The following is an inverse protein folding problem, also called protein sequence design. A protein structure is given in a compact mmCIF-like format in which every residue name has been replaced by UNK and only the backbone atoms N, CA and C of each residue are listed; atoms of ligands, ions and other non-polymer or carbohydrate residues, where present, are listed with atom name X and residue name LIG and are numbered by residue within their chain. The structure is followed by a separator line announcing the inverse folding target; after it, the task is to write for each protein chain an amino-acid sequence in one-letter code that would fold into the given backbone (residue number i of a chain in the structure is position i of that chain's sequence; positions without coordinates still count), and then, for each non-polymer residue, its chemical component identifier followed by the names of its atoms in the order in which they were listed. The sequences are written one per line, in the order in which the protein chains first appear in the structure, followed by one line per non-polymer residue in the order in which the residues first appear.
data_IF_255165697692
#
_entry.id   IF_255165697692
#
_cell.length_a   1.000
_cell.length_b   1.000
_cell.length_c   1.000
_cell.angle_alpha   90.00
_cell.angle_beta   90.00
_cell.angle_gamma   90.00
#
_symmetry.space_group_name_H-M   'P 1'
#
loop_
_entity.id
_entity.type
_entity.pdbx_description
1 polymer ?
#
# COMPACT_ATOMS: atom_id res chain seq x y z
N UNK A 1 -11.06 -16.21 -11.45
CA UNK A 1 -12.58 -16.95 -10.92
C UNK A 1 -12.71 -17.08 -12.57
N UNK A 2 -13.75 -18.09 -12.73
CA UNK A 2 -14.35 -17.96 -13.97
C UNK A 2 -15.72 -17.70 -14.80
N UNK A 3 -16.08 -16.75 -15.40
CA UNK A 3 -17.36 -16.44 -16.06
C UNK A 3 -18.38 -17.53 -16.03
N UNK A 4 -19.41 -17.48 -15.56
CA UNK A 4 -20.41 -18.75 -15.73
C UNK A 4 -21.31 -18.73 -16.97
N UNK A 5 -21.12 -17.61 -17.92
CA UNK A 5 -21.86 -17.38 -18.94
C UNK A 5 -20.91 -18.13 -20.51
N UNK A 6 -20.00 -17.29 -20.18
CA UNK A 6 -18.87 -17.37 -21.32
C UNK A 6 -17.51 -18.08 -20.94
N UNK A 7 -17.55 -18.86 -19.91
CA UNK A 7 -16.22 -19.53 -19.06
C UNK A 7 -14.71 -18.80 -19.47
N UNK A 8 -14.59 -17.42 -19.57
CA UNK A 8 -13.24 -16.88 -19.69
C UNK A 8 -13.10 -16.47 -18.37
N UNK A 9 -11.51 -16.71 -17.87
CA UNK A 9 -10.71 -16.27 -16.78
C UNK A 9 -11.20 -14.62 -16.53
N UNK A 10 -11.42 -14.96 -15.14
CA UNK A 10 -12.02 -13.10 -14.48
C UNK A 10 -10.55 -12.83 -13.60
N UNK A 11 -10.08 -11.88 -13.63
CA UNK A 11 -9.48 -11.56 -12.78
C UNK A 11 -9.75 -11.27 -11.37
N UNK A 12 -9.53 -11.35 -9.86
CA UNK A 12 -9.97 -11.14 -8.95
C UNK A 12 -10.59 -9.34 -9.37
N UNK A 13 -11.62 -9.30 -8.09
CA UNK A 13 -12.04 -8.12 -8.02
C UNK A 13 -13.21 -7.66 -9.08
N UNK A 14 -13.08 -8.25 -10.20
CA UNK A 14 -13.93 -7.72 -11.52
C UNK A 14 -15.26 -8.15 -11.45
N UNK A 15 -16.43 -6.92 -11.55
CA UNK A 15 -17.40 -6.84 -11.61
C UNK A 15 -18.13 -6.75 -12.50
N UNK A 16 -17.88 -7.03 -13.79
CA UNK A 16 -18.17 -7.59 -15.19
C UNK A 16 -17.52 -8.49 -15.79
N UNK A 17 -18.04 -8.87 -16.52
CA UNK A 17 -17.46 -9.73 -17.51
C UNK A 17 -16.72 -8.95 -18.60
N UNK A 18 -15.47 -9.41 -18.80
CA UNK A 18 -14.84 -8.01 -20.14
C UNK A 18 -15.15 -8.95 -21.43
N UNK A 19 -15.51 -9.97 -21.36
CA UNK A 19 -15.45 -10.37 -22.88
C UNK A 19 -17.59 -10.15 -22.73
N UNK A 20 -18.29 -11.11 -22.21
CA UNK A 20 -19.60 -11.07 -22.49
C UNK A 20 -20.17 -10.18 -21.62
N UNK A 21 -19.81 -8.96 -20.76
CA UNK A 21 -20.05 -7.80 -19.97
C UNK A 21 -21.43 -8.30 -19.14
N UNK A 22 -21.69 -10.00 -18.91
CA UNK A 22 -22.46 -9.88 -17.96
C UNK A 22 -22.10 -9.78 -16.26
N UNK A 23 -22.52 -8.98 -15.04
CA UNK A 23 -22.20 -9.02 -14.08
C UNK A 23 -21.51 -10.36 -13.05
N UNK A 24 -20.85 -9.90 -12.50
CA UNK A 24 -20.19 -11.46 -11.78
C UNK A 24 -20.41 -10.74 -10.19
N UNK A 25 -21.18 -11.61 -9.82
CA UNK A 25 -21.27 -11.62 -8.18
C UNK A 25 -20.06 -12.10 -7.54
N UNK A 26 -19.76 -11.02 -6.50
CA UNK A 26 -18.09 -11.61 -5.41
C UNK A 26 -19.39 -12.20 -4.14
N UNK A 27 -18.27 -13.30 -4.08
CA UNK A 27 -18.65 -14.49 -3.11
C UNK A 27 -17.68 -14.49 -1.65
N UNK A 28 -17.89 -14.38 -0.83
CA UNK A 28 -16.91 -14.45 0.72
C UNK A 28 -16.10 -15.74 0.25
N UNK A 29 -14.77 -15.37 0.66
CA UNK A 29 -14.27 -16.65 0.44
C UNK A 29 -14.23 -17.33 2.14
N UNK A 30 -14.79 -16.73 2.99
CA UNK A 30 -14.91 -17.52 4.30
C UNK A 30 -15.96 -18.21 4.46
N UNK A 31 -17.28 -17.65 3.70
CA UNK A 31 -18.65 -17.85 3.95
C UNK A 31 -19.46 -18.17 2.75
N UNK A 32 -18.94 -18.50 1.72
CA UNK A 32 -19.96 -18.25 0.24
C UNK A 32 -20.89 -17.38 -0.14
N UNK A 33 -21.20 -16.91 1.06
CA UNK A 33 -22.21 -15.74 0.36
C UNK A 33 -21.78 -14.43 -0.58
N UNK A 34 -22.89 -13.67 -0.93
CA UNK A 34 -22.86 -13.17 -1.72
C UNK A 34 -22.18 -11.29 -1.39
N UNK A 35 -21.43 -11.34 -1.71
CA UNK A 35 -20.58 -9.78 -0.76
C UNK A 35 -20.99 -8.34 -2.53
N UNK A 36 -21.67 -7.64 -1.33
CA UNK A 36 -21.38 -6.34 -2.02
C UNK A 36 -20.27 -6.06 -2.82
N UNK A 37 -20.27 -5.51 -4.22
CA UNK A 37 -18.85 -5.18 -4.60
C UNK A 37 -18.14 -3.80 -4.22
N UNK A 38 -18.34 -3.40 -3.02
CA UNK A 38 -17.66 -2.21 -2.00
C UNK A 38 -17.53 -2.59 -0.91
N UNK A 39 -17.69 -3.35 -0.50
CA UNK A 39 -17.40 -4.04 0.76
C UNK A 39 -16.23 -4.46 1.34
N UNK A 40 -15.53 -4.26 2.51
CA UNK A 40 -14.25 -4.09 3.00
C UNK A 40 -14.40 -5.22 3.73
N UNK A 41 -15.53 -5.51 4.54
CA UNK A 41 -15.16 -6.73 5.34
C UNK A 41 -17.03 -7.36 4.94
N UNK A 42 -16.91 -8.98 5.08
CA UNK A 42 -18.33 -9.65 4.83
C UNK A 42 -18.98 -9.29 6.14
N UNK A 43 -20.01 -8.69 5.67
CA UNK A 43 -21.39 -9.05 6.74
C UNK A 43 -21.84 -9.62 7.10
N UNK A 44 -21.75 -10.90 6.99
CA UNK A 44 -22.40 -12.20 7.46
C UNK A 44 -21.24 -13.02 8.44
N UNK A 45 -20.05 -13.08 7.88
CA UNK A 45 -18.98 -13.24 8.63
C UNK A 45 -17.71 -12.89 9.28
N UNK A 46 -17.71 -11.54 8.97
CA UNK A 46 -17.06 -10.85 9.63
C UNK A 46 -15.40 -10.89 8.28
N UNK A 47 -15.48 -11.32 7.58
CA UNK A 47 -14.53 -11.76 6.99
C UNK A 47 -13.86 -10.83 6.46
N UNK A 48 -12.34 -10.27 6.26
CA UNK A 48 -11.69 -9.33 5.59
C UNK A 48 -11.73 -9.55 3.81
N UNK A 49 -12.61 -8.98 3.35
CA UNK A 49 -12.96 -9.09 1.63
C UNK A 49 -10.96 -7.97 1.40
N UNK A 50 -10.51 -6.97 1.83
CA UNK A 50 -9.96 -6.57 1.38
C UNK A 50 -8.13 -7.05 1.79
N UNK A 51 -7.32 -7.98 0.61
CA UNK A 51 -6.33 -8.11 0.69
C UNK A 51 -5.20 -6.45 0.72
N UNK A 52 -4.92 -6.34 1.99
CA UNK A 52 -3.59 -5.30 1.64
C UNK A 52 -2.59 -5.64 0.87
N UNK A 53 -2.15 -5.55 -0.21
CA UNK A 53 -0.95 -6.07 -0.42
C UNK A 53 0.04 -5.09 0.38
N UNK A 54 0.64 -5.64 1.39
CA UNK A 54 2.05 -5.66 1.97
C UNK A 54 2.60 -4.77 1.35
N UNK A 55 3.09 -3.71 1.53
CA UNK A 55 4.17 -2.75 0.80
C UNK A 55 5.60 -3.95 0.43
N UNK A 56 5.80 -4.02 -0.42
CA UNK A 56 7.19 -4.70 -0.57
C UNK A 56 7.95 -4.33 0.08
N UNK A 57 8.40 -5.12 0.97
CA UNK A 57 9.60 -5.07 1.95
C UNK A 57 11.06 -4.64 0.65
N UNK A 58 11.39 -3.30 1.60
CA UNK A 58 12.62 -2.84 0.93
C UNK A 58 13.24 -3.10 1.59
N UNK A 59 14.51 -4.10 0.86
CA UNK A 59 16.11 -3.94 1.37
C UNK A 59 16.62 -3.50 1.36
N UNK A 60 16.70 -2.60 2.48
CA UNK A 60 17.80 -1.34 2.15
C UNK A 60 19.19 -1.76 2.68
N UNK A 61 19.57 -2.83 2.33
CA UNK A 61 20.68 -3.22 2.67
C UNK A 61 21.34 -3.55 0.87
N UNK A 62 20.26 -3.51 0.22
CA UNK A 62 20.87 -3.82 -1.18
C UNK A 62 19.99 -2.88 -2.27
N UNK A 63 21.36 -1.78 -2.33
CA UNK A 63 21.01 -0.53 -3.23
C UNK A 63 19.88 -0.45 -4.54
N UNK A 64 20.18 -2.05 -5.04
CA UNK A 64 19.34 -1.97 -6.38
C UNK A 64 17.98 -2.36 -5.92
N UNK A 65 17.17 -2.77 -4.67
CA UNK A 65 15.79 -2.78 -4.55
C UNK A 65 15.13 -1.26 -4.80
N UNK A 66 16.15 -0.05 -4.50
CA UNK A 66 14.81 1.20 -4.44
C UNK A 66 15.74 2.23 -5.28
N UNK A 67 16.74 1.77 -6.30
CA UNK A 67 17.61 2.62 -7.01
C UNK A 67 18.23 2.01 -8.38
N UNK A 68 17.76 2.72 -9.46
CA UNK A 68 17.61 2.31 -11.11
C UNK A 68 19.38 2.15 -10.97
N UNK A 69 19.21 0.99 -12.24
CA UNK A 69 20.81 -0.04 -12.10
C UNK A 69 21.55 0.94 -12.49
N UNK A 70 21.59 1.95 -13.23
CA UNK A 70 22.99 2.41 -13.12
C UNK A 70 23.26 3.69 -11.93
N UNK A 71 22.43 4.32 -11.12
CA UNK A 71 22.52 4.94 -9.67
C UNK A 71 23.11 3.55 -8.68
N UNK A 72 22.78 2.45 -8.53
CA UNK A 72 23.24 0.98 -7.91
C UNK A 72 24.32 1.03 -7.83
N UNK A 73 24.56 0.68 -9.77
CA UNK A 73 26.43 0.41 -10.11
C UNK A 73 27.21 1.57 -9.57
N UNK A 74 26.81 2.58 -9.58
CA UNK A 74 27.71 3.84 -9.36
C UNK A 74 27.97 4.05 -7.25
N UNK A 75 26.81 3.58 -6.44
CA UNK A 75 27.02 3.16 -5.73
C UNK A 75 28.16 2.56 -5.19
N UNK A 76 28.20 1.09 -5.83
CA UNK A 76 28.76 0.11 -5.61
C UNK A 76 29.98 0.33 -5.84
N UNK A 77 30.49 1.32 -6.92
CA UNK A 77 31.90 1.23 -7.21
C UNK A 77 32.07 2.38 -7.06
N UNK A 78 31.37 3.01 -6.43
CA UNK A 78 32.06 4.23 -5.39
C UNK A 78 32.48 4.17 -3.61
N UNK A 79 31.36 2.92 -3.45
CA UNK A 79 31.53 2.57 -1.97
C UNK A 79 32.15 2.95 -1.07
N UNK A 80 33.73 1.86 -1.39
CA UNK A 80 35.19 1.71 -1.07
C UNK A 80 35.54 3.12 -0.63
N UNK A 81 35.57 4.38 -1.35
CA UNK A 81 35.67 5.36 -1.33
C UNK A 81 34.84 6.65 -0.08
N UNK A 82 33.77 6.11 -0.38
CA UNK A 82 32.58 6.45 0.66
C UNK A 82 32.50 6.14 1.93
N UNK A 83 33.23 4.65 2.00
CA UNK A 83 33.11 4.42 3.99
C UNK A 83 34.31 5.30 4.99
N UNK A 84 33.95 5.75 5.65
CA UNK A 84 34.45 6.08 6.85
C UNK A 84 34.53 8.05 6.31
N UNK A 85 33.55 8.65 5.03
CA UNK A 85 33.86 9.74 4.67
C UNK A 85 32.73 10.67 5.67
N UNK A 86 33.10 11.60 6.60
CA UNK A 86 31.73 12.30 7.04
C UNK A 86 31.38 13.45 6.07
N UNK A 87 30.23 13.70 5.64
CA UNK A 87 29.83 14.30 4.47
C UNK A 87 28.96 15.35 5.45
N UNK A 88 28.77 17.08 5.35
CA UNK A 88 27.94 17.75 5.27
C UNK A 88 26.31 17.74 4.92
N UNK A 89 25.74 17.27 5.37
CA UNK A 89 23.94 17.36 4.46
C UNK A 89 22.89 18.09 5.13
N UNK A 90 22.56 19.11 4.03
CA UNK A 90 21.43 19.49 4.80
C UNK A 90 20.21 19.13 4.50
N UNK A 91 19.61 18.80 6.22
CA UNK A 91 18.49 18.08 6.13
C UNK A 91 17.24 19.39 6.31
N UNK A 92 16.06 19.30 5.64
CA UNK A 92 14.90 19.85 5.10
C UNK A 92 13.80 19.30 5.91
N UNK A 93 13.46 19.95 6.89
CA UNK A 93 12.01 19.36 7.09
C UNK A 93 11.02 20.04 6.93
N UNK A 94 10.06 18.87 5.95
CA UNK A 94 8.64 19.76 6.08
C UNK A 94 7.61 19.37 6.36
N UNK A 95 6.51 19.90 7.18
CA UNK A 95 5.49 19.70 7.59
C UNK A 95 4.35 19.89 6.44
N UNK A 96 3.31 19.03 7.09
CA UNK A 96 2.15 19.16 6.32
C UNK A 96 1.26 20.11 6.92
N UNK A 97 0.85 21.40 6.06
CA UNK A 97 0.37 22.25 6.70
C UNK A 97 -1.15 22.52 7.81
N UNK A 98 -0.53 22.68 9.33
CA UNK A 98 -1.45 22.60 10.50
C UNK A 98 -1.14 21.53 11.62
N UNK A 99 0.07 20.51 10.87
CA UNK A 99 0.11 19.72 11.82
C UNK A 99 1.10 20.46 13.05
N UNK A 100 1.78 21.57 13.06
CA UNK A 100 2.91 22.06 13.76
C UNK A 100 2.06 22.52 15.19
N UNK A 101 0.39 23.03 14.60
CA UNK A 101 -0.34 23.88 15.61
C UNK A 101 -1.21 22.85 16.68
N UNK A 102 -1.46 21.54 15.97
CA UNK A 102 -2.00 20.26 16.01
C UNK A 102 -0.81 19.61 17.34
N UNK A 103 0.52 19.35 16.93
CA UNK A 103 1.22 18.28 17.72
C UNK A 103 1.88 19.21 18.80
N UNK A 104 1.43 20.67 18.79
CA UNK A 104 1.64 21.49 20.31
C UNK A 104 0.79 21.06 21.40
N UNK A 105 -0.48 21.25 20.88
CA UNK A 105 -1.80 20.81 21.66
C UNK A 105 -1.76 19.27 22.27
N UNK A 106 -1.71 18.29 21.71
CA UNK A 106 -1.81 16.89 21.62
C UNK A 106 -0.59 16.21 22.63
N UNK A 107 -0.76 15.31 23.21
CA UNK A 107 0.05 14.80 23.89
C UNK A 107 1.31 13.72 22.62
N UNK A 108 2.50 13.17 22.65
CA UNK A 108 2.84 12.37 21.23
C UNK A 108 2.39 10.76 21.53
N UNK A 109 0.98 10.51 21.89
CA UNK A 109 0.44 9.18 21.95
C UNK A 109 -0.62 9.55 20.97
N UNK A 110 -1.36 11.02 21.44
CA UNK A 110 -2.56 11.50 20.34
C UNK A 110 -2.31 11.58 19.20
N UNK A 111 -1.05 12.97 18.92
CA UNK A 111 -0.53 12.55 17.50
C UNK A 111 -0.22 11.90 16.93
N UNK A 112 0.22 10.62 17.28
CA UNK A 112 0.41 9.46 16.64
C UNK A 112 -0.56 8.79 16.08
N UNK A 113 -2.02 8.50 16.71
CA UNK A 113 -3.27 8.44 16.69
C UNK A 113 -3.71 9.27 15.33
N UNK A 114 -3.98 10.50 15.36
CA UNK A 114 -4.15 11.36 14.83
C UNK A 114 -3.37 10.86 13.18
N UNK A 115 -2.31 10.72 12.88
CA UNK A 115 -1.44 11.03 12.02
C UNK A 115 -1.86 9.55 11.52
N UNK A 116 -2.12 8.71 12.06
CA UNK A 116 -3.10 7.23 11.80
C UNK A 116 -3.82 6.94 11.06
N UNK A 117 -4.89 8.03 11.54
CA UNK A 117 -5.88 8.29 10.76
C UNK A 117 -5.94 9.21 9.34
N UNK A 118 -5.32 10.60 10.03
CA UNK A 118 -4.88 11.14 8.25
C UNK A 118 -4.19 10.50 7.04
N UNK A 119 -3.40 9.46 7.43
CA UNK A 119 -2.80 8.87 6.81
C UNK A 119 -4.05 7.35 5.94
N UNK A 120 -4.96 7.32 6.60
CA UNK A 120 -5.98 6.18 6.36
C UNK A 120 -6.80 6.77 5.64
N UNK A 121 -7.39 8.28 5.71
CA UNK A 121 -8.16 8.56 5.17
C UNK A 121 -7.61 9.16 3.49
N UNK A 122 -6.72 9.76 3.29
CA UNK A 122 -6.01 10.34 1.71
C UNK A 122 -5.91 8.78 0.73
N UNK A 123 -6.92 7.56 1.12
CA UNK A 123 -7.03 6.75 -0.13
C UNK A 123 -8.14 6.79 -0.52
#
# INVERSE_FOLDING_TARGET
MICPECQTELPEGSQFCKECGRKIDLTCSGCGKIVPPDSKFCLECGHDLYQPKDPPKIDYQHPQSYTPKHLAEKILTTRSAIEGERKIVTVMFADVAGFSTMSEKLDPEEVQCENKFVLSNDR
#
